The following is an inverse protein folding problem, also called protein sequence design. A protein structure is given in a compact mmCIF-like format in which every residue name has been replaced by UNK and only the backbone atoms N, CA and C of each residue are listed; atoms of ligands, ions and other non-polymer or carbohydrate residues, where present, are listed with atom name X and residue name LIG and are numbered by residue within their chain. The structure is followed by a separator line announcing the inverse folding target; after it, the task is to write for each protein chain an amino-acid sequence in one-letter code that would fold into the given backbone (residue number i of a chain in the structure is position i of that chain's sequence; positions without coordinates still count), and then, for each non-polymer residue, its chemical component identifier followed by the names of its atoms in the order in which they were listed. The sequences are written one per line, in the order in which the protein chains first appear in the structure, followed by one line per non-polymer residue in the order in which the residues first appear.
data_IF_362743220019
#
_entry.id   IF_362743220019
#
_cell.length_a   1.000
_cell.length_b   1.000
_cell.length_c   1.000
_cell.angle_alpha   90.00
_cell.angle_beta   90.00
_cell.angle_gamma   90.00
#
_symmetry.space_group_name_H-M   'P 1'
#
loop_
_entity.id
_entity.type
_entity.pdbx_description
1 polymer ?
#
# COMPACT_ATOMS: atom_id res chain seq x y z
N UNK A 1 -41.83 -4.81 4.91
CA UNK A 1 -40.79 -4.31 5.42
C UNK A 1 -40.01 -3.99 4.57
N UNK A 2 -38.92 -2.75 5.32
CA UNK A 2 -38.35 -2.05 4.23
C UNK A 2 -37.13 -2.89 3.73
N UNK A 3 -36.74 -3.35 2.68
CA UNK A 3 -35.34 -3.75 2.09
C UNK A 3 -34.68 -3.14 2.21
N UNK A 4 -33.29 -3.42 3.04
CA UNK A 4 -32.07 -2.63 3.26
C UNK A 4 -31.16 -3.41 1.86
N UNK A 5 -31.30 -2.26 0.74
CA UNK A 5 -30.01 -2.48 0.01
C UNK A 5 -29.00 -2.19 0.39
N UNK A 6 -27.69 -2.96 1.11
CA UNK A 6 -26.31 -3.39 0.90
C UNK A 6 -25.49 -3.41 -0.17
N UNK A 7 -25.68 -2.11 -0.59
CA UNK A 7 -24.95 -2.24 -2.21
C UNK A 7 -23.49 -1.27 -1.60
N UNK A 8 -22.57 -2.45 -2.00
CA UNK A 8 -20.97 -2.56 -1.85
C UNK A 8 -20.99 -1.63 -3.37
N UNK A 9 -20.75 -0.23 -2.98
CA UNK A 9 -19.84 0.64 -4.09
C UNK A 9 -18.53 -0.04 -3.78
N UNK A 10 -17.79 -0.27 -4.62
CA UNK A 10 -16.53 -0.32 -5.42
C UNK A 10 -16.34 0.99 -5.86
N UNK A 11 -16.00 2.00 -4.96
CA UNK A 11 -15.61 3.38 -5.06
C UNK A 11 -13.84 2.98 -5.99
N UNK A 12 -14.06 2.90 -7.32
CA UNK A 12 -13.12 3.53 -8.31
C UNK A 12 -12.48 4.94 -7.59
N UNK A 13 -12.10 5.05 -6.73
CA UNK A 13 -10.98 6.22 -6.06
C UNK A 13 -10.19 6.22 -5.81
N UNK A 14 -9.08 5.32 -6.71
CA UNK A 14 -7.44 5.22 -7.19
C UNK A 14 -7.72 6.60 -7.54
N UNK A 15 -7.69 7.93 -7.72
CA UNK A 15 -6.36 8.42 -8.16
C UNK A 15 -4.94 8.72 -7.97
N UNK A 16 -4.43 6.82 -8.16
CA UNK A 16 -3.17 6.83 -7.68
C UNK A 16 -2.93 7.33 -9.15
N UNK A 17 -1.54 7.93 -9.20
CA UNK A 17 -0.77 8.28 -10.28
C UNK A 17 -0.38 6.97 -10.74
N UNK A 18 -0.54 6.14 -11.15
CA UNK A 18 -0.46 4.90 -11.62
C UNK A 18 -0.18 5.23 -12.64
N UNK A 19 1.15 4.78 -13.65
CA UNK A 19 1.91 5.09 -15.13
C UNK A 19 1.06 4.03 -15.90
N UNK A 20 -0.30 4.04 -16.09
CA UNK A 20 -0.82 2.94 -17.12
C UNK A 20 -0.16 2.85 -17.79
N UNK A 21 0.62 1.56 -18.47
CA UNK A 21 1.11 1.56 -20.25
C UNK A 21 -0.02 0.99 -21.02
N UNK A 22 -0.56 1.49 -21.77
CA UNK A 22 -1.57 1.60 -23.18
C UNK A 22 -0.66 0.81 -23.98
N UNK A 23 -0.97 -0.47 -23.65
CA UNK A 23 -0.06 -1.37 -25.21
C UNK A 23 -0.36 -0.67 -26.34
N UNK A 24 -0.14 0.10 -26.96
CA UNK A 24 -0.36 0.52 -28.67
C UNK A 24 -0.04 -0.11 -29.70
N UNK A 25 -0.63 -0.74 -30.45
CA UNK A 25 -0.60 -2.01 -31.22
C UNK A 25 0.92 -0.99 -32.54
N UNK A 26 2.16 -0.46 -32.13
CA UNK A 26 3.35 -0.60 -32.76
C UNK A 26 4.51 -1.17 -31.85
N UNK A 27 4.36 -2.47 -31.94
CA UNK A 27 5.23 -3.17 -31.35
C UNK A 27 5.26 -4.46 -31.98
N UNK A 28 5.23 -4.87 -32.98
CA UNK A 28 5.12 -5.99 -33.79
C UNK A 28 6.47 -6.77 -33.82
N UNK A 29 6.89 -7.25 -32.33
CA UNK A 29 7.69 -8.16 -32.49
C UNK A 29 7.41 -8.77 -31.35
N UNK A 30 6.93 -10.14 -30.37
CA UNK A 30 7.19 -11.21 -29.35
C UNK A 30 6.31 -10.53 -28.42
N UNK A 31 5.23 -10.50 -28.61
CA UNK A 31 3.86 -10.57 -28.00
C UNK A 31 4.25 -12.38 -26.98
N UNK A 32 4.99 -12.27 -26.11
CA UNK A 32 4.40 -13.53 -24.96
C UNK A 32 2.81 -13.81 -25.24
N UNK A 33 2.76 -15.17 -26.58
CA UNK A 33 0.90 -15.47 -26.49
C UNK A 33 0.71 -15.94 -24.47
N UNK A 34 0.50 -15.27 -23.72
CA UNK A 34 -0.07 -15.59 -22.70
C UNK A 34 -0.94 -17.08 -22.81
N UNK A 35 -1.09 -17.80 -22.40
CA UNK A 35 -2.30 -19.04 -21.81
C UNK A 35 -2.95 -18.33 -21.95
N UNK A 36 -3.86 -18.21 -22.90
CA UNK A 36 -5.55 -17.29 -22.80
C UNK A 36 -5.73 -18.46 -21.80
N UNK A 37 -6.95 -18.11 -20.58
CA UNK A 37 -7.29 -18.67 -19.77
C UNK A 37 -9.04 -18.35 -19.52
N UNK A 38 -9.92 -19.86 -19.09
CA UNK A 38 -11.39 -19.45 -19.33
C UNK A 38 -12.08 -20.21 -18.12
N UNK A 39 -12.99 -19.84 -18.11
CA UNK A 39 -13.52 -20.06 -16.48
C UNK A 39 -14.18 -21.18 -16.80
N UNK A 40 -13.77 -22.65 -15.87
CA UNK A 40 -14.10 -23.69 -16.14
C UNK A 40 -14.55 -24.15 -14.59
N UNK A 41 -15.95 -24.14 -14.21
CA UNK A 41 -16.95 -24.63 -12.88
C UNK A 41 -16.38 -26.28 -12.37
N UNK A 42 -15.96 -26.78 -13.78
CA UNK A 42 -15.34 -28.33 -13.12
C UNK A 42 -14.38 -28.64 -12.56
N UNK A 43 -13.59 -27.39 -12.60
CA UNK A 43 -12.18 -27.12 -11.82
C UNK A 43 -12.10 -27.84 -10.18
N UNK A 44 -13.54 -26.92 -9.94
CA UNK A 44 -14.12 -27.36 -8.38
C UNK A 44 -14.79 -28.19 -7.76
N UNK A 45 -15.19 -29.48 -8.98
CA UNK A 45 -16.30 -30.56 -8.91
C UNK A 45 -16.00 -30.81 -7.58
N UNK A 46 -14.49 -30.99 -6.46
CA UNK A 46 -14.31 -31.69 -5.89
C UNK A 46 -14.20 -31.56 -4.56
N UNK A 47 -14.45 -29.54 -4.58
CA UNK A 47 -14.30 -28.94 -3.58
C UNK A 47 -16.15 -28.73 -2.70
N UNK A 48 -16.04 -28.77 -1.67
CA UNK A 48 -17.19 -28.74 -0.25
C UNK A 48 -17.71 -27.32 -0.14
N UNK A 49 -18.71 -27.75 -0.09
CA UNK A 49 -19.47 -26.05 0.57
C UNK A 49 -18.89 -25.35 1.86
N UNK A 50 -18.64 -24.15 1.78
CA UNK A 50 -17.87 -23.40 2.85
C UNK A 50 -19.05 -22.89 3.85
N UNK A 51 -19.40 -23.77 4.94
CA UNK A 51 -20.18 -23.15 5.90
C UNK A 51 -19.75 -22.11 6.57
N UNK A 52 -19.23 -21.45 6.61
CA UNK A 52 -18.78 -20.32 7.19
C UNK A 52 -19.31 -19.30 6.40
N UNK A 53 -20.15 -19.57 5.28
CA UNK A 53 -20.72 -18.13 4.29
C UNK A 53 -22.17 -18.73 3.76
N UNK A 54 -22.83 -17.98 3.90
CA UNK A 54 -24.48 -18.36 2.84
C UNK A 54 -24.07 -18.57 1.44
N UNK A 55 -24.86 -19.55 0.83
CA UNK A 55 -24.26 -19.42 -0.38
C UNK A 55 -26.18 -18.81 -1.53
N UNK A 56 -25.83 -18.51 -2.26
CA UNK A 56 -26.86 -17.52 -3.10
C UNK A 56 -26.73 -18.11 -4.35
N UNK A 57 -27.91 -18.02 -4.94
CA UNK A 57 -27.69 -17.91 -6.54
C UNK A 57 -26.52 -17.48 -7.52
N UNK A 58 -26.12 -16.11 -6.80
CA UNK A 58 -25.40 -15.13 -7.54
C UNK A 58 -23.92 -15.40 -6.68
N UNK A 59 -23.78 -16.33 -5.60
CA UNK A 59 -22.96 -16.51 -4.90
C UNK A 59 -22.30 -17.49 -4.15
N UNK A 60 -21.23 -18.20 -4.69
CA UNK A 60 -21.25 -19.51 -3.90
C UNK A 60 -19.81 -19.26 -3.38
N UNK A 61 -19.64 -20.47 -2.29
CA UNK A 61 -18.29 -20.15 -0.84
C UNK A 61 -18.02 -21.53 -1.29
N UNK A 62 -16.90 -22.35 -1.30
CA UNK A 62 -16.34 -23.30 -1.73
C UNK A 62 -15.14 -23.39 -0.66
N UNK A 63 -14.72 -24.46 -0.13
CA UNK A 63 -13.67 -25.21 0.35
C UNK A 63 -12.84 -26.20 0.37
N UNK A 64 -11.50 -26.01 0.62
CA UNK A 64 -10.69 -27.49 0.14
C UNK A 64 -9.83 -27.13 0.96
N UNK A 65 -9.54 -28.07 2.03
CA UNK A 65 -8.65 -28.20 3.34
C UNK A 65 -8.36 -26.61 3.76
N UNK A 66 -6.71 -26.07 3.83
CA UNK A 66 -7.05 -24.38 3.83
C UNK A 66 -6.73 -23.35 2.83
N UNK A 67 -8.12 -24.17 1.75
CA UNK A 67 -8.13 -22.99 0.93
C UNK A 67 -9.94 -22.33 0.64
N UNK A 68 -9.99 -21.51 -0.17
CA UNK A 68 -11.56 -21.16 -0.11
C UNK A 68 -11.85 -20.24 -1.62
N UNK A 69 -12.20 -20.96 -1.94
CA UNK A 69 -13.20 -19.76 -3.15
C UNK A 69 -14.20 -19.29 -3.08
N UNK A 70 -14.10 -18.10 -3.81
CA UNK A 70 -15.42 -17.28 -3.95
C UNK A 70 -15.71 -16.89 -5.49
N UNK A 71 -17.72 -17.55 -5.73
CA UNK A 71 -17.72 -17.61 -7.12
C UNK A 71 -18.56 -16.40 -6.91
N UNK A 72 -18.45 -14.88 -7.40
CA UNK A 72 -19.23 -13.99 -8.07
C UNK A 72 -20.00 -14.68 -9.05
N UNK A 73 -21.39 -14.44 -9.43
CA UNK A 73 -21.95 -14.02 -10.89
C UNK A 73 -22.88 -12.53 -10.84
N UNK A 74 -22.56 -12.28 -11.99
CA UNK A 74 -22.88 -11.04 -12.52
C UNK A 74 -23.47 -10.88 -13.46
N UNK A 75 -24.29 -9.99 -13.92
CA UNK A 75 -25.07 -10.10 -15.20
C UNK A 75 -23.89 -10.31 -16.47
N UNK A 76 -22.79 -9.77 -17.04
CA UNK A 76 -21.96 -9.74 -17.44
C UNK A 76 -20.94 -10.99 -17.16
N UNK A 77 -20.24 -10.50 -16.60
CA UNK A 77 -19.32 -11.76 -15.46
C UNK A 77 -19.18 -12.60 -14.19
N UNK A 78 -17.90 -13.28 -14.36
CA UNK A 78 -17.78 -14.32 -13.18
C UNK A 78 -16.54 -13.80 -12.68
N UNK A 79 -16.74 -13.25 -11.40
CA UNK A 79 -15.60 -13.46 -10.53
C UNK A 79 -15.10 -14.17 -9.65
N UNK A 80 -13.91 -15.00 -9.69
CA UNK A 80 -13.37 -15.91 -8.94
C UNK A 80 -12.41 -15.61 -8.25
N UNK A 81 -12.67 -15.28 -6.66
CA UNK A 81 -11.36 -15.22 -5.52
C UNK A 81 -11.11 -16.54 -5.15
N UNK A 82 -9.74 -16.76 -4.85
CA UNK A 82 -9.10 -17.76 -4.44
C UNK A 82 -8.23 -17.36 -3.47
N UNK A 83 -8.43 -17.64 -1.99
CA UNK A 83 -7.69 -17.17 -0.97
C UNK A 83 -6.94 -18.31 0.14
N UNK A 84 -6.56 -18.11 1.15
CA UNK A 84 -6.46 -19.05 2.00
C UNK A 84 -7.21 -18.73 3.68
N UNK A 85 -7.49 -19.83 4.21
CA UNK A 85 -7.59 -19.57 5.72
C UNK A 85 -6.38 -19.04 6.74
N UNK A 86 -4.94 -19.59 6.13
CA UNK A 86 -3.92 -19.30 7.05
C UNK A 86 -3.18 -18.26 6.15
N UNK A 87 -3.43 -17.59 5.09
CA UNK A 87 -2.30 -16.49 5.11
C UNK A 87 -3.40 -15.61 4.28
N UNK A 88 -3.31 -14.16 3.80
CA UNK A 88 -3.22 -13.27 3.68
C UNK A 88 -3.11 -12.89 2.20
N UNK A 89 -2.99 -13.74 1.58
CA UNK A 89 -2.47 -13.75 -0.17
C UNK A 89 -4.25 -14.28 -0.57
N UNK A 90 -4.47 -13.47 -1.68
CA UNK A 90 -5.74 -13.59 -2.55
C UNK A 90 -5.41 -13.36 -4.16
N UNK A 91 -5.74 -14.25 -5.06
CA UNK A 91 -6.04 -14.02 -6.17
C UNK A 91 -7.09 -14.04 -7.11
N UNK A 92 -7.30 -13.19 -7.80
CA UNK A 92 -8.77 -12.55 -8.61
C UNK A 92 -8.82 -13.02 -9.98
N UNK A 93 -9.33 -13.47 -10.23
CA UNK A 93 -9.71 -13.45 -11.89
C UNK A 93 -11.18 -13.27 -12.26
N UNK A 94 -11.20 -12.55 -13.22
CA UNK A 94 -12.29 -12.36 -13.52
C UNK A 94 -12.88 -12.40 -14.89
N UNK A 95 -13.81 -12.94 -15.18
CA UNK A 95 -13.76 -13.65 -16.82
C UNK A 95 -14.89 -13.00 -17.18
N UNK A 96 -15.30 -13.02 -18.74
CA UNK A 96 -16.46 -12.54 -19.32
C UNK A 96 -17.34 -13.79 -19.16
N UNK A 97 -18.44 -13.36 -18.49
CA UNK A 97 -19.63 -14.62 -18.75
C UNK A 97 -20.60 -15.74 -19.77
N UNK A 98 -20.11 -14.56 -20.87
CA UNK A 98 -20.57 -15.41 -22.52
C UNK A 98 -19.91 -16.40 -22.80
N UNK A 99 -18.22 -15.55 -22.72
CA UNK A 99 -17.14 -16.47 -23.58
C UNK A 99 -16.62 -17.53 -23.05
N UNK A 100 -16.68 -16.89 -21.77
CA UNK A 100 -15.93 -17.35 -20.38
C UNK A 100 -14.30 -17.06 -20.81
N UNK A 101 -13.80 -16.41 -21.29
CA UNK A 101 -12.54 -15.50 -21.49
C UNK A 101 -12.10 -14.64 -20.23
N UNK A 102 -10.99 -15.15 -19.46
CA UNK A 102 -10.39 -14.22 -18.73
C UNK A 102 -9.92 -12.97 -18.81
N UNK A 103 -10.51 -11.91 -17.92
CA UNK A 103 -10.53 -10.43 -18.27
C UNK A 103 -9.75 -9.34 -17.51
N UNK A 104 -9.68 -9.99 -16.12
CA UNK A 104 -8.71 -9.20 -15.22
C UNK A 104 -8.05 -10.77 -14.46
N UNK A 105 -6.59 -10.37 -14.58
CA UNK A 105 -5.83 -11.26 -13.59
C UNK A 105 -5.38 -10.08 -12.48
N UNK A 106 -5.48 -10.53 -10.84
CA UNK A 106 -4.61 -9.36 -10.07
C UNK A 106 -4.48 -10.66 -8.79
N UNK A 107 -3.33 -10.55 -7.89
CA UNK A 107 -3.20 -10.61 -6.63
C UNK A 107 -3.48 -9.63 -5.96
N UNK A 108 -3.70 -9.64 -4.53
CA UNK A 108 -3.67 -9.13 -3.45
C UNK A 108 -2.82 -9.68 -2.21
N UNK A 109 -2.09 -8.73 -1.39
CA UNK A 109 -2.16 -9.10 0.22
C UNK A 109 -3.41 -8.28 0.53
N UNK A 110 -3.58 -8.97 2.04
CA UNK A 110 -5.07 -8.19 2.45
C UNK A 110 -5.84 -7.15 1.13
N UNK A 111 -6.23 -6.08 1.37
CA UNK A 111 -7.03 -5.23 0.28
C UNK A 111 -6.48 -4.40 -0.55
N UNK A 112 -4.99 -4.80 -1.03
CA UNK A 112 -4.45 -4.29 -2.16
C UNK A 112 -3.60 -4.91 -2.96
N UNK A 113 -3.71 -4.41 -4.02
CA UNK A 113 -3.04 -5.46 -5.57
C UNK A 113 -1.51 -5.38 -5.05
N UNK A 114 -1.21 -6.61 -5.58
CA UNK A 114 0.53 -6.73 -5.31
C UNK A 114 0.89 -6.61 -6.79
N UNK A 115 2.20 -7.20 -7.33
CA UNK A 115 2.68 -7.48 -8.15
C UNK A 115 2.33 -7.26 -9.60
N UNK A 116 2.24 -7.67 -11.01
CA UNK A 116 1.44 -7.37 -11.56
C UNK A 116 -0.17 -7.56 -11.62
N UNK A 117 -1.01 -6.36 -12.02
CA UNK A 117 -2.18 -6.79 -12.10
C UNK A 117 -2.34 -6.73 -14.39
N UNK A 118 -3.38 -7.81 -14.98
CA UNK A 118 -3.60 -7.46 -16.36
C UNK A 118 -4.70 -7.20 -16.64
N UNK A 119 -4.81 -6.95 -17.63
CA UNK A 119 -6.48 -6.44 -18.40
C UNK A 119 -6.16 -6.96 -20.01
N UNK A 120 -7.42 -7.99 -19.97
CA UNK A 120 -7.48 -8.18 -21.08
C UNK A 120 -8.30 -8.06 -22.02
N UNK A 121 -8.60 -8.17 -23.31
CA UNK A 121 -9.50 -7.37 -24.64
C UNK A 121 -10.62 -8.61 -24.66
N UNK A 122 -12.02 -8.62 -25.32
CA UNK A 122 -12.94 -9.16 -25.98
C UNK A 122 -12.15 -10.56 -26.39
N UNK A 123 -10.97 -10.66 -26.97
CA UNK A 123 -10.64 -11.23 -27.83
C UNK A 123 -9.37 -12.28 -27.38
N UNK A 124 -9.19 -11.95 -25.69
CA UNK A 124 -8.32 -12.19 -24.97
C UNK A 124 -6.49 -11.41 -25.06
N UNK A 125 -6.45 -10.51 -26.01
CA UNK A 125 -5.44 -9.85 -26.11
C UNK A 125 -4.90 -8.63 -24.78
N UNK A 126 -3.68 -9.19 -24.39
CA UNK A 126 -3.10 -8.05 -23.33
C UNK A 126 -2.88 -6.69 -23.58
N UNK A 127 -4.09 -5.86 -23.08
CA UNK A 127 -4.37 -4.65 -23.52
C UNK A 127 -3.72 -3.36 -22.35
N UNK A 128 -3.91 -3.96 -21.25
CA UNK A 128 -3.22 -3.10 -20.01
C UNK A 128 -2.49 -4.16 -18.53
N UNK A 129 -1.12 -3.55 -18.47
CA UNK A 129 -0.54 -4.36 -17.31
C UNK A 129 -0.07 -2.73 -16.44
N UNK A 130 -0.26 -3.34 -15.13
CA UNK A 130 0.28 -2.41 -14.09
C UNK A 130 1.03 -3.02 -13.31
N UNK A 131 2.07 -2.66 -12.87
CA UNK A 131 3.10 -3.33 -12.12
C UNK A 131 2.63 -2.28 -10.38
N UNK A 132 1.91 -2.42 -9.62
CA UNK A 132 1.25 -2.42 -8.14
C UNK A 132 2.59 -2.36 -7.57
N UNK A 133 3.46 -2.83 -7.28
CA UNK A 133 4.81 -2.20 -6.51
C UNK A 133 5.93 -1.27 -7.34
N UNK A 134 5.55 -0.99 -8.29
CA UNK A 134 6.79 0.09 -8.91
C UNK A 134 6.83 1.38 -8.07
N UNK A 135 5.82 2.01 -7.25
CA UNK A 135 5.76 3.00 -6.06
C UNK A 135 6.86 2.73 -4.84
N UNK A 136 6.80 1.28 -4.62
CA UNK A 136 7.49 1.03 -3.56
C UNK A 136 9.02 0.49 -2.84
N UNK A 137 10.08 1.38 -3.32
CA UNK A 137 11.51 0.87 -2.81
C UNK A 137 11.48 0.00 -2.17
N UNK A 138 10.92 -0.03 -0.55
CA UNK A 138 11.20 -0.53 0.56
C UNK A 138 9.51 -1.50 -0.18
N UNK A 139 10.49 -2.80 -0.26
CA UNK A 139 9.30 -3.82 -0.93
C UNK A 139 8.07 -4.65 0.27
N UNK A 140 6.87 -5.37 -0.32
CA UNK A 140 6.66 -5.91 0.54
C UNK A 140 7.29 -6.46 1.38
N UNK A 141 8.32 -7.77 0.81
CA UNK A 141 8.86 -8.83 1.78
C UNK A 141 9.69 -7.98 2.66
N UNK A 142 10.11 -7.15 2.77
CA UNK A 142 11.20 -5.96 3.24
C UNK A 142 10.51 -5.63 4.58
N UNK A 143 8.98 -5.39 4.28
CA UNK A 143 8.17 -4.76 5.38
C UNK A 143 7.95 -6.13 6.19
N UNK A 144 7.18 -7.08 5.63
CA UNK A 144 6.76 -7.91 6.45
C UNK A 144 8.37 -8.57 7.48
N UNK A 145 9.77 -8.79 6.69
CA UNK A 145 10.25 -9.08 7.68
C UNK A 145 11.07 -7.90 8.67
N UNK A 146 10.62 -7.09 8.50
CA UNK A 146 10.33 -5.73 9.32
C UNK A 146 9.55 -5.48 10.53
N UNK A 147 8.61 -5.86 10.36
CA UNK A 147 7.68 -6.36 11.09
C UNK A 147 7.56 -7.71 11.91
N UNK A 148 7.90 -8.49 11.52
CA UNK A 148 8.39 -9.93 12.07
C UNK A 148 9.56 -9.46 12.98
N UNK A 149 10.70 -8.85 12.57
CA UNK A 149 11.36 -8.73 13.57
C UNK A 149 11.71 -7.53 14.48
N UNK A 150 11.04 -6.85 14.28
CA UNK A 150 11.06 -5.68 15.03
C UNK A 150 9.39 -5.59 16.29
N UNK A 151 8.33 -6.32 15.83
CA UNK A 151 6.76 -6.11 16.35
C UNK A 151 7.19 -7.97 16.86
N UNK A 152 7.54 -9.04 16.21
CA UNK A 152 7.43 -10.56 16.57
C UNK A 152 5.99 -10.88 15.89
N UNK A 153 5.23 -9.93 14.76
CA UNK A 153 4.25 -10.67 14.41
C UNK A 153 4.60 -10.71 12.53
N UNK A 154 4.01 -11.56 12.44
CA UNK A 154 3.81 -12.50 10.74
C UNK A 154 2.69 -11.80 10.25
N UNK A 155 2.92 -10.79 9.15
CA UNK A 155 2.12 -10.10 8.57
C UNK A 155 1.41 -11.21 7.10
N UNK A 156 1.90 -12.40 7.08
CA UNK A 156 1.41 -13.48 6.45
C UNK A 156 0.65 -14.62 7.12
N UNK A 157 0.74 -14.58 8.34
CA UNK A 157 -0.22 -15.19 9.27
C UNK A 157 -1.41 -14.23 9.69
N UNK A 158 -2.85 -14.89 8.65
CA UNK A 158 -4.21 -14.38 8.95
C UNK A 158 -4.66 -14.63 10.48
N UNK A 159 -4.09 -15.46 10.93
CA UNK A 159 -4.83 -15.72 12.29
C UNK A 159 -3.96 -14.92 13.26
N UNK A 160 -3.25 -13.95 13.22
CA UNK A 160 -2.63 -12.82 14.01
C UNK A 160 -3.74 -11.30 13.94
N UNK A 161 -4.22 -11.85 13.46
CA UNK A 161 -5.37 -11.12 12.61
C UNK A 161 -4.81 -8.98 12.09
N UNK A 162 -3.45 -8.79 11.94
CA UNK A 162 -2.87 -7.72 11.66
C UNK A 162 -3.78 -7.56 10.17
N UNK A 163 -3.92 -6.68 9.98
CA UNK A 163 -4.40 -5.33 8.80
C UNK A 163 -3.37 -4.24 8.02
N UNK A 164 -2.95 -5.05 7.16
CA UNK A 164 -1.97 -3.76 6.28
C UNK A 164 -2.67 -3.09 5.07
N UNK A 165 -2.48 -1.72 4.52
CA UNK A 165 -2.93 -0.97 3.70
C UNK A 165 -1.56 -0.56 3.25
N UNK A 166 -1.80 -0.34 2.16
CA UNK A 166 -0.66 0.98 1.39
C UNK A 166 -0.84 1.59 0.09
N UNK A 167 -0.99 2.60 0.02
CA UNK A 167 -1.31 3.80 -1.63
C UNK A 167 -0.19 4.92 -1.18
N UNK A 168 0.08 5.76 -2.16
CA UNK A 168 0.71 6.84 -2.44
C UNK A 168 0.12 7.68 -1.89
N UNK A 169 0.36 8.41 -0.40
CA UNK A 169 -0.89 9.29 -0.08
C UNK A 169 -0.78 10.72 -0.85
N UNK A 170 -1.32 11.52 -0.77
CA UNK A 170 -1.67 12.52 -1.85
C UNK A 170 -0.54 13.74 -0.53
N UNK A 171 -1.08 13.61 0.91
CA UNK A 171 -0.77 15.30 1.28
C UNK A 171 0.84 14.84 1.74
N UNK A 172 1.26 13.35 2.08
CA UNK A 172 2.51 12.87 2.33
C UNK A 172 3.43 13.14 1.31
N UNK A 173 2.44 12.81 0.33
CA UNK A 173 3.61 13.01 -1.71
C UNK A 173 4.37 11.95 -1.80
N UNK A 174 3.72 11.05 -0.46
CA UNK A 174 5.01 9.62 -1.61
C UNK A 174 4.16 7.68 -0.64
N UNK A 175 4.78 7.05 -1.28
CA UNK A 175 4.13 5.53 -1.13
C UNK A 175 4.25 5.89 0.71
N UNK A 176 3.73 4.86 1.04
CA UNK A 176 3.65 4.42 2.34
C UNK A 176 2.61 2.91 3.10
N UNK A 177 3.45 2.37 3.67
CA UNK A 177 2.34 1.48 4.49
C UNK A 177 2.22 1.85 5.41
N UNK A 178 0.49 1.44 6.03
CA UNK A 178 -0.23 1.37 7.30
C UNK A 178 -0.37 0.27 7.72
N UNK A 179 0.11 -0.48 9.34
CA UNK A 179 0.72 -2.04 9.43
C UNK A 179 -0.36 -1.29 11.16
N UNK A 180 -1.48 -1.98 11.15
CA UNK A 180 -2.14 -2.60 12.14
C UNK A 180 -2.19 -3.92 13.19
N UNK A 181 -1.26 -3.78 14.37
CA UNK A 181 -1.35 -4.81 15.06
C UNK A 181 -1.99 -5.27 16.50
N UNK A 182 -2.46 -6.02 16.59
CA UNK A 182 -2.98 -6.17 18.03
C UNK A 182 -1.96 -5.80 19.23
N UNK A 183 -2.35 -4.94 19.97
CA UNK A 183 -1.67 -4.98 21.13
C UNK A 183 -0.82 -5.86 21.66
N UNK A 184 0.58 -6.06 22.59
CA UNK A 184 0.91 -7.08 22.63
C UNK A 184 -0.18 -7.18 24.34
N UNK A 185 0.49 -6.19 24.64
CA UNK A 185 -0.37 -5.81 26.38
C UNK A 185 -2.00 -5.57 26.44
N UNK A 186 -2.83 -5.45 25.39
CA UNK A 186 -4.08 -5.70 25.32
C UNK A 186 -4.69 -5.99 24.11
N UNK A 187 -4.54 -7.01 23.83
CA UNK A 187 -4.95 -7.78 22.40
C UNK A 187 -6.23 -7.23 21.89
N UNK A 188 -7.29 -7.70 22.77
CA UNK A 188 -8.99 -7.50 22.48
C UNK A 188 -9.40 -5.75 21.98
N UNK A 189 -8.74 -5.05 22.97
CA UNK A 189 -8.96 -3.93 23.31
C UNK A 189 -8.32 -2.51 22.77
N UNK A 190 -6.67 -3.02 21.90
CA UNK A 190 -6.25 -1.97 21.55
C UNK A 190 -5.35 -2.41 20.24
N UNK A 191 -5.45 -0.91 19.24
CA UNK A 191 -4.21 -1.53 18.12
C UNK A 191 -3.33 -0.94 18.10
N UNK A 192 -2.26 -1.35 17.54
CA UNK A 192 -0.80 -0.67 17.74
C UNK A 192 -0.85 -0.32 16.34
N UNK A 193 -0.30 0.87 15.72
CA UNK A 193 -0.35 1.47 14.25
C UNK A 193 0.85 2.13 14.07
N UNK A 194 1.41 1.51 12.79
CA UNK A 194 2.80 1.97 12.45
C UNK A 194 2.55 2.92 10.87
N UNK A 195 2.76 3.79 11.00
CA UNK A 195 2.98 4.71 9.12
C UNK A 195 4.50 4.20 9.37
N UNK A 196 4.55 3.85 7.55
CA UNK A 196 6.28 3.10 7.10
C UNK A 196 6.49 4.03 5.87
N UNK A 197 7.31 4.41 5.89
CA UNK A 197 7.69 4.84 4.38
C UNK A 197 8.07 3.65 3.29
N UNK A 198 7.16 3.77 2.14
CA UNK A 198 7.26 3.03 0.80
C UNK A 198 8.54 2.94 0.15
N UNK A 199 9.51 3.86 0.33
CA UNK A 199 11.05 4.39 -0.27
C UNK A 199 12.18 4.03 0.60
N UNK A 200 11.92 3.85 1.83
CA UNK A 200 13.01 3.96 2.57
C UNK A 200 12.41 2.89 3.89
N UNK A 201 11.39 2.68 4.32
CA UNK A 201 11.38 1.61 5.19
C UNK A 201 11.48 2.16 6.74
N UNK A 202 11.49 3.71 6.41
CA UNK A 202 11.44 4.53 7.93
C UNK A 202 10.24 4.21 8.45
N UNK A 203 10.34 4.17 9.76
CA UNK A 203 8.72 4.53 10.61
C UNK A 203 8.67 6.13 10.93
N UNK A 204 7.68 6.53 9.85
CA UNK A 204 7.45 7.87 10.57
C UNK A 204 6.31 8.15 11.21
N UNK A 205 5.61 7.53 11.88
CA UNK A 205 4.76 7.76 13.56
C UNK A 205 4.34 6.37 13.52
N UNK A 206 4.22 6.03 14.81
CA UNK A 206 3.61 4.91 16.02
C UNK A 206 2.46 5.94 16.56
N UNK A 207 1.01 5.57 16.72
CA UNK A 207 0.45 5.85 17.65
C UNK A 207 -0.26 4.04 18.19
N UNK A 208 -0.90 4.36 19.12
CA UNK A 208 -2.24 3.44 19.78
C UNK A 208 -3.89 4.06 19.86
N UNK A 209 -4.15 2.97 19.51
CA UNK A 209 -6.08 3.31 19.69
C UNK A 209 -6.56 2.35 20.27
N UNK A 210 -7.96 2.39 20.79
CA UNK A 210 -8.83 1.55 21.15
C UNK A 210 -9.19 0.72 20.33
N UNK A 211 -9.71 -0.18 20.34
CA UNK A 211 -10.70 -1.28 18.98
C UNK A 211 -12.21 -0.68 18.97
N UNK A 212 -12.68 -0.40 19.97
CA UNK A 212 -14.19 0.42 20.06
C UNK A 212 -13.70 1.58 20.80
N UNK A 213 -14.02 2.63 19.97
CA UNK A 213 -14.33 4.22 20.33
C UNK A 213 -15.61 4.35 19.92
N UNK A 214 -16.25 5.42 20.68
CA UNK A 214 -17.09 6.49 20.51
C UNK A 214 -16.62 7.40 19.43
N UNK A 215 -15.31 7.47 19.26
CA UNK A 215 -15.31 8.19 18.30
C UNK A 215 -14.00 8.20 17.58
N UNK A 216 -13.86 7.07 16.66
CA UNK A 216 -13.23 6.47 15.82
C UNK A 216 -12.31 7.85 15.15
N UNK A 217 -11.04 7.37 15.22
CA UNK A 217 -9.99 8.09 14.94
C UNK A 217 -8.88 7.51 13.96
N UNK A 218 -8.98 8.07 12.52
CA UNK A 218 -8.12 7.84 11.53
C UNK A 218 -6.54 8.14 11.74
N UNK A 219 -5.40 7.09 12.48
CA UNK A 219 -4.16 7.39 13.15
C UNK A 219 -3.53 8.16 11.98
N UNK A 220 -3.53 8.39 10.52
CA UNK A 220 -2.63 8.74 10.01
C UNK A 220 -3.43 10.27 9.81
N UNK A 221 -4.27 10.80 10.26
CA UNK A 221 -5.05 11.98 10.61
C UNK A 221 -4.28 12.78 11.60
N UNK A 222 -3.59 11.99 12.58
CA UNK A 222 -3.03 12.83 13.55
C UNK A 222 -1.37 12.85 12.99
N UNK A 223 -0.70 12.15 12.08
CA UNK A 223 0.32 12.06 11.53
C UNK A 223 -0.02 13.13 10.84
N UNK A 224 -0.56 13.75 9.79
CA UNK A 224 -1.17 14.69 9.43
C UNK A 224 -1.56 16.12 9.97
N UNK A 225 -1.86 16.14 10.94
CA UNK A 225 -1.84 17.48 11.80
C UNK A 225 -0.47 17.44 12.41
N UNK A 226 0.42 16.65 13.08
CA UNK A 226 1.52 16.88 13.53
C UNK A 226 2.49 17.70 12.57
N UNK A 227 2.24 16.98 11.19
CA UNK A 227 3.17 17.73 10.13
C UNK A 227 2.29 18.83 9.34
N UNK A 228 1.18 19.06 9.63
CA UNK A 228 0.62 20.85 9.37
C UNK A 228 1.00 21.46 10.25
N UNK A 229 1.05 21.20 11.67
CA UNK A 229 1.69 22.10 12.56
C UNK A 229 3.39 22.55 12.32
N UNK A 230 3.83 21.49 12.19
CA UNK A 230 5.48 21.59 12.18
C UNK A 230 5.87 22.50 10.77
N UNK A 231 4.27 22.49 9.87
CA UNK A 231 4.38 23.33 8.67
C UNK A 231 4.35 24.42 8.65
N UNK A 232 3.74 24.66 9.75
CA UNK A 232 3.44 26.26 9.94
C UNK A 232 4.16 27.07 11.27
N UNK A 233 4.99 25.92 11.97
CA UNK A 233 6.05 26.60 12.97
C UNK A 233 7.47 26.88 12.14
N UNK A 234 7.69 26.16 11.06
CA UNK A 234 8.52 26.52 9.90
C UNK A 234 9.02 27.34 9.20
N UNK A 235 7.28 28.26 8.82
CA UNK A 235 6.98 28.86 8.38
C UNK A 235 6.95 30.05 9.08
N UNK A 236 6.60 30.22 10.33
CA UNK A 236 6.08 31.41 11.03
C UNK A 236 7.50 31.96 11.58
N UNK A 237 7.24 33.59 11.48
CA UNK A 237 7.47 34.36 11.99
C UNK A 237 8.84 33.95 12.58
N UNK A 238 10.25 34.01 12.47
CA UNK A 238 11.27 33.93 13.30
C UNK A 238 11.97 35.12 14.17
N UNK A 239 13.08 35.73 13.34
CA UNK A 239 13.37 37.01 13.48
C UNK A 239 13.97 37.88 12.56
N UNK A 240 14.84 38.75 12.82
CA UNK A 240 14.95 39.85 11.87
C UNK A 240 16.45 40.14 12.13
N UNK A 241 16.96 40.12 10.80
CA UNK A 241 18.94 39.92 10.74
C UNK A 241 18.87 40.82 9.35
N UNK A 242 19.88 41.91 9.47
CA UNK A 242 20.57 42.87 8.10
C UNK A 242 19.05 42.87 7.80
N UNK A 243 18.25 43.83 8.09
CA UNK A 243 16.96 43.94 7.79
C UNK A 243 16.03 43.08 6.64
N UNK A 244 16.23 41.79 6.76
CA UNK A 244 15.51 40.90 6.49
C UNK A 244 14.64 40.01 7.22
N UNK A 245 13.56 39.70 7.33
CA UNK A 245 12.70 38.66 7.87
C UNK A 245 12.65 37.53 8.01
N UNK A 246 13.40 36.67 8.77
CA UNK A 246 13.25 35.17 8.06
C UNK A 246 12.64 34.35 9.07
N UNK A 247 12.02 33.20 8.46
CA UNK A 247 11.03 32.47 8.79
C UNK A 247 12.02 31.27 9.72
N UNK A 248 11.54 30.28 10.54
CA UNK A 248 11.93 29.53 11.35
C UNK A 248 13.22 28.69 10.28
N UNK A 249 12.15 27.83 9.29
CA UNK A 249 13.37 27.12 8.36
C UNK A 249 14.70 28.08 7.65
N UNK A 250 14.25 29.28 7.22
CA UNK A 250 14.84 30.25 6.84
C UNK A 250 16.57 30.34 7.17
N UNK A 251 15.90 30.53 8.65
CA UNK A 251 16.60 30.80 10.03
C UNK A 251 17.75 29.82 10.13
N UNK A 252 17.40 28.46 10.15
CA UNK A 252 18.32 27.39 10.34
C UNK A 252 18.89 27.01 9.13
N UNK A 253 18.40 27.30 7.92
CA UNK A 253 19.43 27.26 7.02
C UNK A 253 20.64 28.29 6.68
N UNK A 254 19.98 29.34 6.89
CA UNK A 254 21.25 30.38 7.14
C UNK A 254 22.49 29.91 8.30
N UNK A 255 21.85 29.63 9.41
CA UNK A 255 23.09 29.10 10.67
C UNK A 255 24.10 28.19 10.13
N UNK A 256 23.15 27.33 9.58
CA UNK A 256 23.92 25.88 8.80
C UNK A 256 24.88 26.35 7.95
N UNK A 257 24.32 27.37 6.87
CA UNK A 257 25.40 27.44 6.00
C UNK A 257 26.41 28.34 6.37
N UNK A 258 26.11 28.91 7.59
CA UNK A 258 27.32 30.10 8.18
C UNK A 258 27.72 29.36 8.62
N UNK A 259 27.44 28.28 9.42
CA UNK A 259 28.40 27.59 10.29
C UNK A 259 29.45 26.43 9.46
N UNK A 260 28.92 25.82 8.14
CA UNK A 260 29.53 25.26 6.83
C UNK A 260 30.92 26.44 6.37
N UNK A 261 30.27 27.88 5.98
CA UNK A 261 31.30 28.31 5.66
C UNK A 261 32.80 28.86 6.60
N UNK A 262 32.24 28.84 7.72
CA UNK A 262 33.10 29.42 8.94
C UNK A 262 34.28 27.90 9.19
N UNK A 263 33.84 26.85 9.17
CA UNK A 263 34.14 25.69 9.43
C UNK A 263 35.56 25.56 8.02
N UNK A 264 35.08 25.83 6.73
CA UNK A 264 35.65 26.01 5.28
C UNK A 264 36.59 26.91 5.68
N UNK A 265 36.38 28.27 5.94
CA UNK A 265 37.52 28.63 6.22
C UNK A 265 38.57 29.04 7.25
N UNK A 266 38.19 28.11 8.22
CA UNK A 266 38.82 27.27 9.08
C UNK A 266 40.23 26.37 8.89
N UNK A 267 39.45 25.17 8.15
CA UNK A 267 40.62 24.47 7.33
C UNK A 267 40.90 24.91 6.13
N UNK A 268 40.61 26.16 5.58
CA UNK A 268 41.52 26.51 4.57
C UNK A 268 42.59 27.73 5.24
N UNK A 269 42.45 27.92 6.31
CA UNK A 269 43.15 28.80 6.94
C UNK A 269 44.34 27.64 7.81
N UNK A 270 43.61 26.23 8.39
CA UNK A 270 44.61 25.52 8.68
C UNK A 270 45.59 24.85 7.56
N UNK A 271 45.30 24.77 6.70
CA UNK A 271 46.06 24.77 5.51
C UNK A 271 46.67 25.40 4.91
N UNK A 272 46.68 26.51 5.24
CA UNK A 272 48.00 27.63 4.67
C UNK A 272 48.61 27.47 5.91
N UNK A 273 48.62 28.22 7.25
CA UNK A 273 49.06 27.37 8.37
C UNK A 273 50.22 26.66 8.30
N UNK A 274 49.76 25.40 8.03
CA UNK A 274 50.55 23.97 7.77
C UNK A 274 51.28 23.75 6.78
N UNK A 275 50.69 24.57 5.77
CA UNK A 275 52.33 24.86 4.81
C UNK A 275 53.15 26.02 4.79
N UNK A 276 52.98 26.57 5.58
CA UNK A 276 54.20 27.98 6.15
C UNK A 276 54.87 27.12 7.11
N UNK A 277 54.44 26.65 8.08
CA UNK A 277 55.77 26.35 9.14
C UNK A 277 55.88 24.86 9.19
N UNK A 278 55.58 23.60 8.20
CA UNK A 278 56.54 22.64 7.98
C UNK A 278 57.34 22.64 6.62
N UNK A 279 57.86 23.91 6.94
CA UNK A 279 59.41 23.98 5.60
C UNK A 279 60.90 23.92 6.60
#
# INVERSE_FOLDING_TARGET
MKKSLLLFYILATCNCISQTTTVTEKTTNQIKKDKMQYFNIELYKDWETDPAWSQTEDEKFLKKDNERLSLSYYDDKIQVERSSILNTYKKTAVYDKKTSLMRIFLTQFYQFSIGITKTYDETGLLINEVNNDKPYLFTLPQLIEKIKNENGADLEDRTQKSIVSRHVDQEIGKPIYEVYLRSKEYPDAKWEYFLIDGITGETLFITSYPTRSAKPKVPIYEYLKVLKQKKAEDNAYYKSYKGKHYTKKEWEIFEEEWHRKDEEQKNGRNFFWDNIFNK
#
